data_IF_782204106082
#
_entry.id   IF_782204106082
#
_cell.length_a   1.000
_cell.length_b   1.000
_cell.length_c   1.000
_cell.angle_alpha   90.00
_cell.angle_beta   90.00
_cell.angle_gamma   90.00
#
_symmetry.space_group_name_H-M   'P 1'
#
loop_
_entity.id
_entity.type
_entity.pdbx_description
1 polymer ?
#
# COMPACT_ATOMS: atom_id res chain seq x y z
N UNK A 1 29.81 16.91 63.91
CA UNK A 1 30.55 17.36 62.87
C UNK A 1 30.58 15.91 61.99
N UNK A 2 29.81 15.98 60.49
CA UNK A 2 28.72 17.20 60.34
C UNK A 2 27.99 15.86 59.59
N UNK A 3 26.53 16.63 59.62
CA UNK A 3 25.29 16.23 58.91
C UNK A 3 25.63 16.70 57.33
N UNK A 4 24.74 16.17 56.21
CA UNK A 4 23.87 17.02 55.71
C UNK A 4 23.48 15.70 54.82
N UNK A 5 21.94 15.75 54.96
CA UNK A 5 20.51 15.01 53.93
C UNK A 5 20.26 16.22 53.27
N UNK A 6 20.60 15.90 51.81
CA UNK A 6 19.57 17.05 50.93
C UNK A 6 18.68 15.79 50.10
N UNK A 7 17.55 16.06 50.16
CA UNK A 7 16.03 15.16 49.51
C UNK A 7 15.59 16.28 48.28
N UNK A 8 15.51 15.75 47.70
CA UNK A 8 14.19 16.61 46.64
C UNK A 8 14.92 16.77 45.37
N UNK A 9 14.47 16.56 44.09
CA UNK A 9 13.58 17.08 43.17
C UNK A 9 13.69 18.04 41.82
N UNK A 10 12.93 17.66 40.75
CA UNK A 10 12.80 18.65 39.89
C UNK A 10 14.33 18.10 38.85
N UNK A 11 13.96 17.34 37.55
CA UNK A 11 13.38 17.16 35.93
C UNK A 11 13.64 16.24 35.55
N UNK A 12 12.39 15.37 35.59
CA UNK A 12 11.91 15.07 34.34
C UNK A 12 11.92 16.12 32.90
N UNK A 13 13.22 15.96 32.30
CA UNK A 13 13.53 16.06 30.97
C UNK A 13 14.56 15.42 30.26
N UNK A 14 14.29 14.43 29.80
CA UNK A 14 14.91 13.64 28.29
C UNK A 14 13.99 12.14 28.47
N UNK A 15 12.34 12.41 28.14
CA UNK A 15 11.59 11.85 26.88
C UNK A 15 11.92 12.86 25.97
N UNK A 16 11.87 12.23 24.79
CA UNK A 16 12.26 13.20 23.83
C UNK A 16 13.42 13.43 23.51
N UNK A 17 14.12 12.79 22.40
CA UNK A 17 14.00 12.40 20.81
C UNK A 17 14.99 11.63 20.17
N UNK A 18 14.26 10.50 20.15
CA UNK A 18 14.70 9.03 18.90
C UNK A 18 13.34 8.71 18.39
N UNK A 19 12.59 9.83 18.25
CA UNK A 19 11.30 9.41 17.03
C UNK A 19 12.47 9.02 15.84
N UNK A 20 13.49 8.96 15.61
CA UNK A 20 14.40 8.10 14.67
C UNK A 20 12.81 7.24 13.72
N UNK A 21 12.84 8.30 12.24
CA UNK A 21 11.70 8.12 11.32
C UNK A 21 11.89 6.66 10.54
N UNK A 22 11.26 5.76 11.80
CA UNK A 22 11.11 4.08 11.23
C UNK A 22 9.93 4.87 10.36
N UNK A 23 10.44 4.42 8.80
CA UNK A 23 9.84 3.67 8.04
C UNK A 23 8.98 3.07 8.47
N UNK A 24 8.02 3.10 7.64
CA UNK A 24 6.56 1.80 8.00
C UNK A 24 7.04 0.62 7.19
N UNK A 25 7.01 -0.54 7.59
CA UNK A 25 7.43 -1.73 7.31
C UNK A 25 6.95 -1.59 5.55
N UNK A 26 7.45 -1.55 4.70
CA UNK A 26 6.69 -2.11 3.57
C UNK A 26 5.84 -3.28 3.73
N UNK A 27 5.23 -3.09 2.39
CA UNK A 27 4.26 -4.34 2.15
C UNK A 27 5.26 -5.58 1.30
N UNK A 28 4.93 -6.87 1.89
CA UNK A 28 5.50 -7.72 1.33
C UNK A 28 5.82 -7.81 -0.59
N UNK A 29 6.44 -7.75 -1.33
CA UNK A 29 6.76 -7.92 -2.76
C UNK A 29 5.43 -8.73 -3.62
N UNK A 30 4.53 -8.08 -4.06
CA UNK A 30 3.52 -8.81 -4.68
C UNK A 30 3.94 -10.14 -5.76
N UNK A 31 2.36 -11.15 -6.52
CA UNK A 31 3.06 -12.02 -7.20
C UNK A 31 2.49 -11.54 -8.69
N UNK A 32 2.46 -12.38 -9.13
CA UNK A 32 2.14 -12.14 -10.47
C UNK A 32 0.54 -12.55 -10.41
N UNK A 33 -0.06 -12.03 -10.58
CA UNK A 33 -1.42 -12.00 -11.29
C UNK A 33 -1.81 -12.27 -12.58
N UNK A 34 -2.71 -13.60 -13.34
CA UNK A 34 -2.96 -14.03 -14.20
C UNK A 34 -4.54 -13.80 -14.30
N UNK A 35 -4.66 -12.69 -15.22
CA UNK A 35 -6.37 -12.85 -16.01
C UNK A 35 -6.65 -13.75 -17.22
N UNK A 36 -7.44 -14.52 -17.36
CA UNK A 36 -7.66 -15.66 -18.50
C UNK A 36 -9.09 -15.01 -18.92
N UNK A 37 -9.56 -14.37 -19.94
CA UNK A 37 -10.69 -14.48 -20.58
C UNK A 37 -11.21 -15.86 -20.73
N UNK A 38 -11.84 -16.03 -20.38
CA UNK A 38 -12.84 -17.91 -20.56
C UNK A 38 -13.02 -18.21 -21.48
N UNK A 39 -13.60 -17.39 -22.67
CA UNK A 39 -14.17 -17.97 -24.37
C UNK A 39 -13.15 -18.24 -25.03
N UNK A 40 -12.05 -17.13 -25.47
CA UNK A 40 -11.13 -17.30 -25.88
C UNK A 40 -9.58 -18.05 -25.49
N UNK A 41 -9.69 -18.44 -23.37
CA UNK A 41 -8.45 -19.11 -23.56
C UNK A 41 -7.53 -17.80 -23.17
N UNK A 42 -7.53 -17.00 -23.56
CA UNK A 42 -6.56 -15.47 -23.79
C UNK A 42 -6.03 -15.29 -22.38
N UNK A 43 -4.38 -15.13 -22.03
CA UNK A 43 -4.46 -14.71 -21.01
C UNK A 43 -3.60 -13.36 -20.86
N UNK A 44 -3.45 -12.61 -19.40
CA UNK A 44 -2.74 -11.35 -19.45
C UNK A 44 -2.11 -11.86 -18.37
N UNK A 45 -1.00 -11.22 -18.21
CA UNK A 45 0.03 -11.07 -17.02
C UNK A 45 0.23 -10.08 -16.31
N UNK A 46 -0.01 -9.56 -15.19
CA UNK A 46 0.03 -8.34 -14.26
C UNK A 46 1.32 -8.69 -13.16
N UNK A 47 2.58 -8.14 -13.02
CA UNK A 47 3.78 -8.24 -12.57
C UNK A 47 3.14 -7.32 -10.80
N UNK A 48 3.90 -8.23 -9.35
CA UNK A 48 3.98 -7.45 -8.49
C UNK A 48 2.38 -6.94 -7.60
N UNK A 49 1.61 -8.16 -8.50
CA UNK A 49 -0.22 -7.96 -7.69
C UNK A 49 0.01 -8.19 -6.10
N UNK A 50 -0.80 -6.93 -5.18
CA UNK A 50 -0.90 -7.67 -3.85
C UNK A 50 -2.85 -7.82 -3.77
N UNK A 51 -3.48 -7.07 -4.00
CA UNK A 51 -4.40 -7.27 -4.21
C UNK A 51 -5.29 -6.70 -5.21
N UNK A 52 -6.85 -7.76 -5.36
CA UNK A 52 -7.29 -6.95 -7.14
C UNK A 52 -8.93 -7.03 -6.53
N UNK A 53 -9.24 -6.69 -7.21
CA UNK A 53 -10.90 -6.25 -7.07
C UNK A 53 -11.69 -6.02 -8.78
N UNK A 54 -12.97 -7.16 -9.10
CA UNK A 54 -13.37 -6.79 -10.58
C UNK A 54 -14.17 -5.52 -10.03
N UNK A 55 -15.03 -5.22 -11.22
CA UNK A 55 -16.01 -4.30 -10.96
C UNK A 55 -17.34 -5.13 -10.75
N UNK A 56 -18.26 -4.65 -10.40
CA UNK A 56 -19.47 -5.38 -10.27
C UNK A 56 -20.02 -5.58 -11.65
N UNK A 57 -19.83 -4.66 -12.88
CA UNK A 57 -20.33 -5.17 -13.79
C UNK A 57 -19.32 -5.93 -15.01
N UNK A 58 -17.99 -6.12 -14.63
CA UNK A 58 -16.93 -6.67 -14.88
C UNK A 58 -16.33 -5.78 -16.44
N UNK A 59 -16.44 -3.99 -16.07
CA UNK A 59 -16.26 -3.22 -17.24
C UNK A 59 -14.32 -3.27 -16.87
N UNK A 60 -14.27 -3.29 -15.11
CA UNK A 60 -12.61 -3.19 -15.14
C UNK A 60 -12.38 -4.34 -14.33
N UNK A 61 -11.29 -4.39 -14.05
CA UNK A 61 -10.46 -5.19 -13.24
C UNK A 61 -9.48 -3.74 -12.25
N UNK A 62 -9.29 -3.90 -11.00
CA UNK A 62 -8.40 -2.75 -10.20
C UNK A 62 -7.54 -4.14 -9.57
N UNK A 63 -6.33 -3.95 -9.07
CA UNK A 63 -5.07 -4.21 -8.47
C UNK A 63 -4.37 -3.38 -7.65
N UNK A 64 -3.32 -3.44 -6.48
CA UNK A 64 -2.62 -2.48 -6.15
C UNK A 64 -1.05 -3.40 -6.30
N UNK A 65 -0.26 -2.67 -6.75
CA UNK A 65 1.07 -3.37 -6.93
C UNK A 65 1.89 -3.27 -6.02
N UNK A 66 2.82 -4.10 -5.34
CA UNK A 66 4.00 -3.30 -4.33
C UNK A 66 5.17 -4.38 -5.20
N UNK A 67 6.11 -3.83 -5.52
CA UNK A 67 7.77 -4.26 -6.25
C UNK A 67 9.22 -4.03 -5.30
N UNK A 68 9.92 -4.67 -5.54
CA UNK A 68 11.25 -4.54 -4.52
C UNK A 68 11.88 -3.39 -4.26
N UNK A 69 11.68 -2.49 -4.94
CA UNK A 69 12.79 -1.03 -5.16
C UNK A 69 11.41 0.22 -5.07
N UNK A 70 10.35 -0.54 -4.52
CA UNK A 70 8.89 0.35 -4.21
C UNK A 70 8.18 1.28 -5.84
N UNK A 71 9.51 1.36 -6.57
CA UNK A 71 8.66 1.80 -8.41
C UNK A 71 7.59 1.66 -8.80
N UNK A 72 7.26 0.16 -8.40
CA UNK A 72 6.14 -0.16 -9.32
C UNK A 72 4.78 -0.15 -8.10
N UNK A 73 4.94 0.22 -7.24
CA UNK A 73 3.92 0.43 -6.16
C UNK A 73 2.93 1.26 -6.56
N UNK A 74 1.63 0.69 -6.26
CA UNK A 74 0.48 1.84 -6.80
C UNK A 74 -0.66 0.71 -7.41
N UNK A 75 -1.95 1.94 -7.42
CA UNK A 75 -3.13 1.53 -8.46
C UNK A 75 -3.46 1.38 -9.60
N UNK A 76 -3.77 0.11 -10.38
CA UNK A 76 -3.97 0.33 -11.57
C UNK A 76 -5.35 -0.52 -12.01
N UNK A 77 -6.19 0.11 -12.88
CA UNK A 77 -7.33 0.62 -13.84
C UNK A 77 -6.85 -0.58 -15.34
N UNK A 78 -7.14 -2.08 -15.24
CA UNK A 78 -7.59 -3.02 -16.31
C UNK A 78 -8.78 -2.73 -17.05
N UNK A 79 -9.20 -2.62 -18.72
CA UNK A 79 -10.36 -2.84 -19.07
C UNK A 79 -10.40 -3.83 -19.51
N UNK A 80 -11.59 -4.72 -20.00
CA UNK A 80 -11.56 -5.81 -20.41
C UNK A 80 -10.60 -5.98 -21.67
N UNK A 81 -10.31 -5.07 -22.67
CA UNK A 81 -9.35 -5.45 -24.15
C UNK A 81 -8.18 -5.31 -22.73
N UNK A 82 -7.44 -5.04 -21.98
CA UNK A 82 -6.36 -5.46 -21.04
C UNK A 82 -5.70 -4.04 -20.93
N UNK A 83 -5.99 -3.40 -21.32
CA UNK A 83 -5.12 -2.30 -21.32
C UNK A 83 -5.09 -1.63 -19.81
N UNK A 84 -3.99 -1.05 -19.44
CA UNK A 84 -3.86 -0.66 -17.75
C UNK A 84 -3.71 0.84 -18.07
N UNK A 85 -4.48 1.37 -16.73
CA UNK A 85 -4.26 2.88 -16.50
C UNK A 85 -3.63 2.79 -14.98
N UNK A 86 -3.08 3.69 -14.96
CA UNK A 86 -2.53 4.29 -13.06
C UNK A 86 -3.62 4.83 -12.75
N UNK A 87 -3.83 4.75 -11.70
CA UNK A 87 -4.84 5.60 -10.84
C UNK A 87 -4.29 6.04 -10.10
N UNK A 88 -3.16 5.43 -9.28
CA UNK A 88 -2.00 6.73 -8.18
C UNK A 88 -0.96 5.30 -8.27
N UNK A 89 -0.22 6.03 -8.08
CA UNK A 89 1.63 5.53 -8.09
C UNK A 89 2.37 5.79 -7.28
N UNK A 90 3.92 5.60 -6.95
CA UNK A 90 5.02 6.20 -5.94
C UNK A 90 5.08 5.04 -4.41
N UNK A 91 6.42 5.01 -4.37
CA UNK A 91 6.71 4.02 -3.29
C UNK A 91 5.67 4.68 -2.30
N UNK A 92 5.48 3.22 -1.68
CA UNK A 92 4.54 3.58 0.00
C UNK A 92 3.75 1.62 -0.62
N UNK A 93 2.90 1.81 0.72
CA UNK A 93 1.89 0.80 0.37
C UNK A 93 0.78 1.01 -0.39
N UNK A 94 0.05 -0.02 -0.69
CA UNK A 94 -1.36 0.37 -1.37
C UNK A 94 -2.18 -1.13 -0.69
N UNK A 95 -3.24 -0.86 -0.11
CA UNK A 95 -3.73 -1.80 0.74
C UNK A 95 -5.04 -1.70 0.97
N UNK A 96 -6.43 -2.19 1.03
CA UNK A 96 -7.34 -2.54 0.98
C UNK A 96 -8.52 -1.97 -0.02
N UNK A 97 -8.12 -2.92 -0.78
CA UNK A 97 -8.44 -2.47 -2.14
C UNK A 97 -10.24 -2.31 -2.22
N UNK A 98 -10.75 -1.58 -2.25
CA UNK A 98 -12.31 -1.82 -2.39
C UNK A 98 -13.00 -1.21 -4.02
N UNK A 99 -14.28 -1.98 -4.32
CA UNK A 99 -14.65 -1.80 -5.55
C UNK A 99 -16.01 -1.36 -5.72
N UNK A 100 -16.82 -0.23 -5.65
CA UNK A 100 -18.07 0.32 -5.56
C UNK A 100 -19.51 -0.39 -6.94
N UNK A 101 -20.21 -0.25 -6.48
CA UNK A 101 -21.58 -1.00 -7.72
C UNK A 101 -21.04 -0.32 -8.66
N UNK A 102 -21.31 0.80 -8.70
CA UNK A 102 -20.96 2.16 -9.63
C UNK A 102 -19.78 2.31 -10.23
N UNK A 103 -18.74 1.11 -9.66
CA UNK A 103 -17.34 0.97 -10.04
C UNK A 103 -16.34 1.86 -9.49
N UNK A 104 -16.92 2.67 -8.64
CA UNK A 104 -14.96 3.67 -7.90
C UNK A 104 -14.83 2.45 -7.05
N UNK A 105 -13.09 3.37 -7.36
CA UNK A 105 -12.27 2.23 -6.35
C UNK A 105 -11.91 3.12 -5.33
N UNK A 106 -11.91 2.80 -3.98
CA UNK A 106 -11.17 2.99 -2.50
C UNK A 106 -9.78 2.31 -2.41
N UNK A 107 -8.95 2.82 -1.67
CA UNK A 107 -7.87 1.91 -1.41
C UNK A 107 -7.00 3.27 0.09
N UNK A 108 -6.28 2.23 0.67
CA UNK A 108 -5.47 3.21 1.80
C UNK A 108 -3.84 3.31 1.08
N UNK A 109 -3.25 3.93 1.38
CA UNK A 109 -2.06 3.96 0.86
C UNK A 109 -1.51 5.50 2.24
N UNK A 110 0.11 5.13 2.41
CA UNK A 110 0.78 5.60 3.05
C UNK A 110 1.98 6.65 2.14
N UNK A 111 1.91 7.01 0.81
CA UNK A 111 2.92 7.32 0.15
C UNK A 111 2.57 8.39 0.37
N UNK A 112 1.81 9.44 0.52
CA UNK A 112 1.91 11.10 0.88
C UNK A 112 2.11 11.42 2.45
N UNK A 113 2.18 10.49 3.20
CA UNK A 113 2.36 10.73 4.93
C UNK A 113 4.44 10.66 5.21
#
# INVERSE_FOLDING_TARGET
DDEDEDEDSEESAAEEEDEEDAEAPRTDDGATLVVRTLNSGIERRFESAVEYAFAADGSALFYTASGQDGASDGVFRVDQGGASVTVSMGEGRYVQLAVSDDGAAAFLTDRDD
#
